data_IF_143636753952
#
_entry.id   IF_143636753952
#
_cell.length_a   1.000
_cell.length_b   1.000
_cell.length_c   1.000
_cell.angle_alpha   90.00
_cell.angle_beta   90.00
_cell.angle_gamma   90.00
#
_symmetry.space_group_name_H-M   'P 1'
#
loop_
_entity.id
_entity.type
_entity.pdbx_description
1 polymer ?
#
# COMPACT_ATOMS: atom_id res chain seq x y z
N UNK A 1 -24.33 -5.03 -3.80
CA UNK A 1 -22.69 -5.59 -3.64
C UNK A 1 -22.16 -6.54 -3.33
N UNK A 2 -21.23 -7.07 -4.12
CA UNK A 2 -20.21 -8.35 -3.44
C UNK A 2 -20.48 -7.77 -1.91
N UNK A 3 -20.10 -8.79 -0.78
CA UNK A 3 -19.32 -9.06 0.33
C UNK A 3 -18.03 -8.49 -0.06
N UNK A 4 -17.20 -9.14 -0.42
CA UNK A 4 -16.21 -9.41 -1.23
C UNK A 4 -15.49 -8.10 -1.56
N UNK A 5 -16.38 -7.40 -2.25
CA UNK A 5 -16.58 -6.12 -3.41
C UNK A 5 -15.94 -4.99 -1.88
N UNK A 6 -16.90 -5.12 -0.73
CA UNK A 6 -16.99 -4.12 0.52
C UNK A 6 -15.71 -4.13 0.97
N UNK A 7 -15.41 -5.73 1.46
CA UNK A 7 -14.24 -5.98 2.21
C UNK A 7 -13.23 -4.97 1.17
N UNK A 8 -12.57 -5.62 0.50
CA UNK A 8 -11.81 -4.63 -0.46
C UNK A 8 -11.66 -3.03 -0.71
N UNK A 9 -12.82 -2.78 -0.60
CA UNK A 9 -13.05 -1.56 -0.12
C UNK A 9 -12.55 -0.91 1.00
N UNK A 10 -13.16 -1.30 2.35
CA UNK A 10 -12.25 -1.06 3.33
C UNK A 10 -11.06 -1.33 3.49
N UNK A 11 -10.48 -2.52 2.99
CA UNK A 11 -8.97 -2.73 3.32
C UNK A 11 -8.20 -0.96 2.52
N UNK A 12 -9.00 -1.20 1.45
CA UNK A 12 -8.04 0.09 0.17
C UNK A 12 -7.83 1.56 0.72
N UNK A 13 -9.14 1.89 1.73
CA UNK A 13 -9.33 2.41 2.88
C UNK A 13 -8.60 2.93 3.99
N UNK A 14 -8.04 1.38 4.28
CA UNK A 14 -7.46 1.55 5.44
C UNK A 14 -6.08 1.86 5.26
N UNK A 15 -5.63 1.36 4.50
CA UNK A 15 -4.43 2.12 3.49
C UNK A 15 -4.14 3.47 3.28
N UNK A 16 -4.98 3.86 2.60
CA UNK A 16 -5.34 5.51 2.22
C UNK A 16 -5.05 6.42 3.22
N UNK A 17 -6.22 5.75 4.54
CA UNK A 17 -6.21 6.47 6.01
C UNK A 17 -4.45 6.55 6.53
N UNK A 18 -3.93 5.11 6.68
CA UNK A 18 -2.72 4.67 6.57
C UNK A 18 -1.76 5.80 5.94
N UNK A 19 -1.87 6.10 5.07
CA UNK A 19 -0.81 6.93 4.03
C UNK A 19 -0.96 8.35 4.83
N UNK A 20 -2.33 8.88 4.48
CA UNK A 20 -2.43 10.30 5.54
C UNK A 20 -2.08 10.48 6.64
N UNK A 21 -2.04 9.20 7.29
CA UNK A 21 -1.03 9.41 8.58
C UNK A 21 0.12 9.49 8.90
N UNK A 22 0.99 9.03 7.72
CA UNK A 22 2.66 8.50 7.89
C UNK A 22 3.15 9.99 7.13
N UNK A 23 1.97 10.87 6.79
CA UNK A 23 2.22 11.86 5.85
C UNK A 23 2.91 11.53 4.26
N UNK A 24 2.38 10.55 3.60
CA UNK A 24 2.88 9.71 2.68
C UNK A 24 1.75 10.40 1.50
N UNK A 25 2.29 10.37 0.14
CA UNK A 25 1.31 10.93 -0.86
C UNK A 25 1.01 9.30 -1.10
N UNK A 26 -0.63 9.37 -1.15
CA UNK A 26 -1.34 8.26 -1.39
C UNK A 26 -1.32 7.21 -3.01
N UNK A 27 -1.20 8.38 -3.97
CA UNK A 27 -1.14 8.10 -5.36
C UNK A 27 0.32 7.86 -5.45
N UNK A 28 1.67 8.62 -5.44
CA UNK A 28 3.00 7.94 -5.10
C UNK A 28 3.45 6.56 -4.44
N UNK A 29 2.96 6.25 -3.35
CA UNK A 29 2.71 4.96 -3.06
C UNK A 29 1.56 3.73 -3.59
N UNK A 30 0.90 4.33 -4.15
CA UNK A 30 -0.05 3.25 -5.01
C UNK A 30 0.21 3.08 -5.89
N UNK A 31 1.19 3.52 -7.10
CA UNK A 31 2.27 3.28 -7.71
C UNK A 31 3.26 2.42 -7.56
N UNK A 32 4.26 2.83 -6.87
CA UNK A 32 5.01 1.86 -6.31
C UNK A 32 4.57 0.80 -6.11
N UNK A 33 3.72 0.71 -5.15
CA UNK A 33 3.21 -0.64 -4.65
C UNK A 33 2.92 -1.73 -6.14
N UNK A 34 1.84 -1.11 -6.80
CA UNK A 34 1.65 -1.94 -8.31
C UNK A 34 2.94 -1.99 -8.90
N UNK A 35 3.51 -1.52 -9.06
CA UNK A 35 5.07 -1.90 -10.00
C UNK A 35 6.07 -2.93 -9.29
N UNK A 36 6.23 -2.99 -7.89
CA UNK A 36 6.60 -3.95 -7.25
C UNK A 36 5.79 -5.15 -6.73
N UNK A 37 4.77 -5.10 -6.60
CA UNK A 37 4.28 -6.15 -6.24
C UNK A 37 4.10 -7.12 -6.68
N UNK A 38 4.53 -7.38 -8.21
CA UNK A 38 4.93 -8.40 -9.37
C UNK A 38 5.94 -9.27 -8.78
N UNK A 39 7.21 -8.55 -8.50
CA UNK A 39 8.08 -8.75 -8.08
C UNK A 39 8.75 -9.20 -6.90
N UNK A 40 8.23 -8.69 -6.06
CA UNK A 40 9.07 -8.70 -4.59
C UNK A 40 8.73 -9.98 -3.89
N UNK A 41 9.78 -10.49 -3.49
CA UNK A 41 9.64 -11.86 -2.76
C UNK A 41 8.83 -11.55 -1.22
N UNK A 42 7.45 -12.07 -0.92
CA UNK A 42 7.10 -12.89 -0.18
C UNK A 42 7.30 -11.87 1.38
N UNK A 43 8.27 -12.62 1.49
CA UNK A 43 9.31 -11.85 2.91
C UNK A 43 9.09 -10.55 2.99
N UNK A 44 9.16 -9.87 2.11
CA UNK A 44 9.64 -8.49 1.38
C UNK A 44 8.54 -7.49 1.63
N UNK A 45 6.88 -8.44 1.59
CA UNK A 45 5.88 -7.22 1.23
C UNK A 45 5.75 -6.06 2.46
N UNK A 46 5.84 -6.59 3.81
CA UNK A 46 5.94 -5.40 4.59
C UNK A 46 6.83 -4.19 4.35
N UNK A 47 7.49 -3.85 3.31
CA UNK A 47 8.07 -3.04 2.91
C UNK A 47 7.70 -2.18 2.35
N UNK A 48 6.30 -2.80 1.26
CA UNK A 48 5.25 -1.71 0.61
C UNK A 48 4.25 -1.24 1.70
N UNK A 49 3.97 -1.41 2.98
CA UNK A 49 2.87 -1.02 3.89
C UNK A 49 3.42 0.74 4.01
N UNK A 50 2.11 1.22 3.87
CA UNK A 50 2.59 2.37 4.15
C UNK A 50 3.49 3.58 4.88
N UNK A 51 3.65 2.19 6.46
CA UNK A 51 4.47 3.04 7.30
C UNK A 51 5.81 2.53 7.21
N UNK A 52 6.16 1.50 6.72
CA UNK A 52 7.34 1.48 5.81
C UNK A 52 8.02 1.53 5.00
N UNK A 53 7.29 1.55 3.95
CA UNK A 53 7.17 2.43 1.80
C UNK A 53 8.56 3.98 2.34
N UNK A 54 8.11 4.50 3.10
CA UNK A 54 9.43 5.84 2.92
C UNK A 54 10.47 5.30 2.70
N UNK A 55 11.15 4.05 3.53
CA UNK A 55 12.09 3.49 4.01
C UNK A 55 12.73 2.39 3.12
N UNK A 56 11.92 2.24 2.45
CA UNK A 56 12.23 0.97 1.74
C UNK A 56 11.84 1.58 -0.36
N UNK A 57 11.43 2.41 -0.49
CA UNK A 57 11.02 3.07 -1.29
C UNK A 57 12.03 3.56 -2.54
N UNK A 58 12.53 3.24 -3.88
CA UNK A 58 13.42 3.42 -4.72
C UNK A 58 13.75 5.15 -4.30
N UNK A 59 15.17 5.67 -4.69
CA UNK A 59 15.22 6.99 -4.60
C UNK A 59 15.15 7.72 -5.77
#
# INVERSE_FOLDING_TARGET
GSHHAAEMTAAMYSFMASCKRNHINEFEWLKDVFERIQSINHKNLYQLLPSNWPKYRPK
#
